data_IF_964465727115
#
_entry.id   IF_964465727115
#
_cell.length_a   1.000
_cell.length_b   1.000
_cell.length_c   1.000
_cell.angle_alpha   90.00
_cell.angle_beta   90.00
_cell.angle_gamma   90.00
#
_symmetry.space_group_name_H-M   'P 1'
#
loop_
_entity.id
_entity.type
_entity.pdbx_description
1 polymer ?
#
# COMPACT_ATOMS: atom_id res chain seq x y z
N UNK A 1 10.02 -1.00 -9.20
CA UNK A 1 9.56 0.32 -8.04
C UNK A 1 8.49 -0.08 -6.98
N UNK A 2 7.21 -0.11 -7.78
CA UNK A 2 5.94 -0.69 -6.95
C UNK A 2 6.26 -1.75 -5.97
N UNK A 3 6.36 -2.55 -6.42
CA UNK A 3 6.71 -4.29 -6.24
C UNK A 3 7.26 -4.20 -4.87
N UNK A 4 8.57 -3.58 -4.68
CA UNK A 4 9.07 -2.90 -3.17
C UNK A 4 8.47 -2.48 -2.28
N UNK A 5 7.69 -1.56 -2.38
CA UNK A 5 6.24 -0.88 -1.71
C UNK A 5 5.38 -1.89 -1.49
N UNK A 6 5.05 -2.71 -2.34
CA UNK A 6 4.02 -4.06 -2.13
C UNK A 6 4.56 -4.86 -0.75
N UNK A 7 6.28 -5.07 -1.32
CA UNK A 7 6.42 -5.72 0.11
C UNK A 7 6.19 -5.44 1.42
N UNK A 8 6.64 -4.17 1.18
CA UNK A 8 6.94 -3.95 2.51
C UNK A 8 5.20 -3.11 3.34
N UNK A 9 4.46 -3.65 2.64
CA UNK A 9 2.93 -3.36 2.83
C UNK A 9 2.56 -4.53 4.26
N UNK A 10 3.39 -5.20 4.31
CA UNK A 10 3.37 -6.48 5.01
C UNK A 10 3.60 -6.62 6.59
N UNK A 11 4.79 -5.48 6.87
CA UNK A 11 4.84 -4.96 7.75
C UNK A 11 4.74 -3.15 7.99
N UNK A 12 4.13 -2.51 7.37
CA UNK A 12 3.96 -1.51 7.18
C UNK A 12 2.39 -1.06 6.32
N UNK A 13 1.14 -1.38 7.21
CA UNK A 13 0.02 -1.26 6.81
C UNK A 13 -0.31 0.35 6.44
N UNK A 14 0.43 1.29 6.87
CA UNK A 14 -0.19 2.60 6.79
C UNK A 14 0.35 3.24 5.79
N UNK A 15 1.07 2.29 4.90
CA UNK A 15 1.58 2.81 2.93
C UNK A 15 0.67 1.73 2.36
N UNK A 16 -0.44 0.92 2.60
CA UNK A 16 -1.06 -0.18 1.79
C UNK A 16 -1.68 0.85 0.97
N UNK A 17 -2.21 1.44 1.40
CA UNK A 17 -3.45 2.71 0.35
C UNK A 17 -2.39 3.54 -0.35
N UNK A 18 -1.94 4.22 -0.33
CA UNK A 18 -1.06 4.62 -1.12
C UNK A 18 -0.27 3.95 -2.51
N UNK A 19 0.57 3.03 -1.84
CA UNK A 19 0.99 1.66 -3.01
C UNK A 19 -0.26 1.54 -3.52
N UNK A 20 -1.53 1.04 -3.06
CA UNK A 20 -2.25 0.70 -4.03
C UNK A 20 -2.66 1.79 -5.18
N UNK A 21 -2.71 2.58 -5.03
CA UNK A 21 -2.89 3.61 -6.01
C UNK A 21 -2.52 4.03 -6.79
N UNK A 22 -0.86 3.94 -6.34
CA UNK A 22 0.25 3.73 -7.38
C UNK A 22 0.25 2.89 -8.43
N UNK A 23 0.23 1.86 -8.05
CA UNK A 23 0.17 0.69 -8.55
C UNK A 23 -0.91 0.55 -9.71
N UNK A 24 -1.56 1.36 -9.53
CA UNK A 24 -3.13 1.89 -10.45
C UNK A 24 -2.96 2.37 -12.12
N UNK A 25 -1.63 3.50 -11.58
CA UNK A 25 -1.21 4.58 -12.26
C UNK A 25 0.20 3.99 -12.95
N UNK A 26 0.60 3.10 -12.92
CA UNK A 26 2.11 2.55 -13.22
C UNK A 26 2.24 2.26 -14.71
N UNK A 27 1.29 1.53 -15.06
CA UNK A 27 1.40 1.71 -16.63
C UNK A 27 0.87 2.77 -17.49
N UNK A 28 0.95 4.27 -16.74
CA UNK A 28 1.19 5.00 -17.26
C UNK A 28 1.55 6.33 -15.99
N UNK A 29 2.61 6.77 -15.89
CA UNK A 29 2.98 7.40 -15.12
C UNK A 29 2.73 9.06 -15.57
N UNK A 30 2.19 9.49 -14.61
CA UNK A 30 1.77 10.98 -14.80
C UNK A 30 2.80 11.81 -13.52
N UNK A 31 3.33 12.95 -14.04
CA UNK A 31 4.70 13.63 -13.36
C UNK A 31 3.92 14.26 -12.05
N UNK A 32 2.73 14.17 -11.63
CA UNK A 32 2.39 13.88 -10.43
C UNK A 32 2.36 13.06 -9.21
N UNK A 33 2.45 12.65 -9.74
CA UNK A 33 2.32 10.61 -9.49
C UNK A 33 4.07 10.81 -9.09
N UNK A 34 4.90 10.69 -9.34
CA UNK A 34 6.31 11.20 -9.06
C UNK A 34 6.65 11.85 -8.33
N UNK A 35 6.11 12.63 -7.84
CA UNK A 35 5.93 13.58 -6.40
C UNK A 35 5.82 12.88 -5.42
N UNK A 36 4.49 12.36 -5.38
CA UNK A 36 3.83 11.38 -4.24
C UNK A 36 4.62 10.33 -3.74
N UNK A 37 5.04 9.51 -4.68
CA UNK A 37 5.93 8.72 -4.39
C UNK A 37 7.66 9.14 -3.61
N UNK A 38 8.26 10.01 -4.33
CA UNK A 38 9.20 10.58 -3.83
C UNK A 38 8.47 11.44 -2.22
N UNK A 39 7.53 11.29 -1.71
CA UNK A 39 7.26 11.53 -0.69
C UNK A 39 7.24 10.38 0.30
N UNK A 40 6.42 8.76 -0.25
CA UNK A 40 6.56 8.03 0.25
C UNK A 40 7.56 7.36 1.07
N UNK A 41 9.06 7.91 -0.27
CA UNK A 41 10.45 7.10 0.11
C UNK A 41 10.65 8.18 1.54
N UNK A 42 10.35 9.25 1.20
CA UNK A 42 11.09 10.37 2.22
C UNK A 42 10.13 10.04 3.55
N UNK A 43 8.97 9.58 3.88
CA UNK A 43 7.96 9.08 4.79
C UNK A 43 8.92 7.64 5.13
N UNK A 44 9.30 7.17 4.85
CA UNK A 44 9.85 5.85 5.09
C UNK A 44 11.23 5.74 5.59
N UNK A 45 11.76 6.71 5.01
CA UNK A 45 13.40 7.08 5.93
C UNK A 45 12.79 7.66 7.00
N UNK A 46 12.15 8.61 7.08
CA UNK A 46 12.07 8.92 8.08
C UNK A 46 11.37 8.23 9.83
N UNK A 47 10.53 7.17 9.12
CA UNK A 47 10.14 6.19 9.76
C UNK A 47 10.56 4.76 9.81
N UNK A 48 12.15 4.49 9.57
CA UNK A 48 12.88 3.25 9.51
C UNK A 48 12.20 1.94 10.82
N UNK A 49 12.31 2.99 11.86
CA UNK A 49 12.30 1.89 13.19
C UNK A 49 11.26 1.52 13.61
N UNK A 50 9.87 2.29 12.77
CA UNK A 50 8.35 2.14 12.75
C UNK A 50 7.98 0.91 12.09
N UNK A 51 7.63 -0.07 12.32
CA UNK A 51 7.08 -1.11 11.55
C UNK A 51 6.73 -2.60 12.35
N UNK A 52 5.69 -3.08 11.96
CA UNK A 52 5.64 -4.36 12.18
C UNK A 52 6.76 -5.77 12.06
N UNK A 53 7.18 -5.80 13.35
CA UNK A 53 7.49 -7.00 13.41
C UNK A 53 7.04 -8.29 14.23
N UNK A 54 7.25 -9.37 13.00
CA UNK A 54 7.11 -11.17 12.96
C UNK A 54 7.82 -11.63 13.55
N UNK A 55 7.92 -12.10 14.94
CA UNK A 55 9.55 -13.48 15.30
C UNK A 55 8.44 -14.32 14.99
N UNK A 56 9.62 -15.56 14.62
CA UNK A 56 9.14 -16.80 13.98
C UNK A 56 8.46 -17.73 15.08
N UNK A 57 9.16 -17.21 16.28
CA UNK A 57 9.12 -18.31 17.52
C UNK A 57 8.09 -17.71 18.53
N UNK A 58 7.58 -16.68 18.34
CA UNK A 58 6.65 -16.19 19.99
C UNK A 58 5.56 -16.91 20.03
N UNK A 59 4.99 -18.34 19.44
CA UNK A 59 3.78 -18.30 19.38
C UNK A 59 2.64 -17.52 19.15
N UNK A 60 2.81 -16.62 18.05
CA UNK A 60 1.90 -15.65 17.99
C UNK A 60 1.06 -15.89 16.81
N UNK A 61 -0.48 -15.98 16.91
CA UNK A 61 -1.43 -16.07 15.84
C UNK A 61 -1.53 -14.75 14.97
N UNK A 62 -1.38 -14.28 13.62
CA UNK A 62 -1.11 -13.58 12.80
C UNK A 62 -2.61 -13.84 12.15
N UNK A 63 -3.60 -12.68 12.97
CA UNK A 63 -5.23 -12.79 12.72
C UNK A 63 -4.96 -11.36 11.87
N UNK A 64 -5.11 -11.14 10.19
CA UNK A 64 -5.18 -10.48 9.37
C UNK A 64 -6.99 -10.07 9.41
N UNK A 65 -7.45 -8.69 9.28
CA UNK A 65 -8.59 -8.24 8.38
C UNK A 65 -8.45 -7.15 7.50
N UNK A 66 -8.85 -7.50 6.36
CA UNK A 66 -8.73 -6.50 5.09
C UNK A 66 -10.18 -6.05 5.07
N UNK A 67 -10.31 -4.97 5.05
CA UNK A 67 -11.35 -4.61 4.20
C UNK A 67 -11.03 -3.09 3.23
N UNK A 68 -11.96 -3.86 2.31
CA UNK A 68 -11.76 -3.37 0.76
C UNK A 68 -12.91 -2.60 0.17
N UNK A 69 -13.35 -1.59 0.85
CA UNK A 69 -14.51 -0.91 0.48
C UNK A 69 -14.31 0.54 0.25
N UNK A 70 -13.77 0.53 -1.57
CA UNK A 70 -13.75 1.64 -2.08
C UNK A 70 -14.81 2.63 -2.43
N UNK A 71 -15.79 2.47 -1.51
CA UNK A 71 -17.31 2.99 -1.76
C UNK A 71 -17.45 4.25 -2.15
N UNK A 72 -16.20 5.26 -2.06
CA UNK A 72 -16.08 6.51 -2.10
C UNK A 72 -15.32 7.26 -2.84
N UNK A 73 -14.77 6.57 -3.94
CA UNK A 73 -13.59 7.33 -4.92
C UNK A 73 -14.12 8.27 -6.26
N UNK A 74 -13.90 9.13 -5.97
CA UNK A 74 -14.17 10.40 -6.64
C UNK A 74 -13.77 10.26 -8.15
N UNK A 75 -12.49 9.63 -8.54
CA UNK A 75 -11.56 9.54 -9.36
C UNK A 75 -11.88 8.49 -10.59
N UNK A 76 -12.42 7.23 -9.67
CA UNK A 76 -12.87 6.67 -10.65
C UNK A 76 -14.47 5.56 -10.08
N UNK A 77 -15.64 6.15 -10.69
CA UNK A 77 -16.95 5.31 -10.51
C UNK A 77 -17.07 3.91 -10.82
N UNK A 78 -15.76 3.13 -10.58
CA UNK A 78 -15.75 1.70 -11.20
C UNK A 78 -15.38 1.30 -10.20
N UNK A 79 -16.38 0.12 -9.82
CA UNK A 79 -15.83 -0.99 -8.95
C UNK A 79 -15.29 -2.02 -9.55
N UNK A 80 -14.07 -2.75 -9.03
CA UNK A 80 -13.61 -4.16 -9.88
C UNK A 80 -14.24 -4.91 -9.21
N UNK A 81 -15.09 -5.24 -9.33
CA UNK A 81 -15.79 -6.66 -8.64
C UNK A 81 -15.87 -7.76 -10.16
N UNK A 82 -14.94 -8.95 -9.82
CA UNK A 82 -14.86 -9.60 -10.54
C UNK A 82 -16.11 -10.81 -10.57
N UNK A 83 -16.92 -10.42 -11.72
CA UNK A 83 -18.18 -11.55 -12.12
C UNK A 83 -17.32 -13.19 -12.56
N UNK A 84 -17.53 -13.96 -11.93
CA UNK A 84 -18.27 -15.28 -12.03
C UNK A 84 -18.44 -15.70 -13.35
#
# INVERSE_FOLDING_TARGET
MIGALMYLTSSRPDIVHATCLFAQYQAKPIEKHLKEVKRIFRYLRGTVNTGLWYTKDSGFELTGFSDADYAGCKDSFKSTFGGA
#
